data_IF_075172404581
#
_entry.id   IF_075172404581
#
_cell.length_a   1.000
_cell.length_b   1.000
_cell.length_c   1.000
_cell.angle_alpha   90.00
_cell.angle_beta   90.00
_cell.angle_gamma   90.00
#
_symmetry.space_group_name_H-M   'P 1'
#
loop_
_entity.id
_entity.type
_entity.pdbx_description
1 polymer ?
#
# COMPACT_ATOMS: atom_id res chain seq x y z
N UNK A 1 43.67 4.37 72.49
CA UNK A 1 42.39 4.33 72.47
C UNK A 1 42.18 5.36 71.25
N UNK A 2 43.13 6.49 71.05
CA UNK A 2 42.53 7.73 69.84
C UNK A 2 43.05 7.03 68.15
N UNK A 3 44.12 5.88 68.15
CA UNK A 3 44.10 5.66 66.86
C UNK A 3 42.93 4.92 66.30
N UNK A 4 42.03 4.40 67.32
CA UNK A 4 40.68 3.66 66.84
C UNK A 4 39.70 4.16 66.74
N UNK A 5 39.88 5.48 67.28
CA UNK A 5 38.48 6.72 67.32
C UNK A 5 39.16 7.09 65.62
N UNK A 6 40.33 7.11 65.44
CA UNK A 6 40.66 8.02 64.04
C UNK A 6 40.50 6.85 62.96
N UNK A 7 40.69 5.25 63.30
CA UNK A 7 40.46 4.63 62.13
C UNK A 7 38.95 4.81 62.31
N UNK A 8 38.21 4.55 63.00
CA UNK A 8 36.67 3.95 62.89
C UNK A 8 36.16 5.68 61.90
N UNK A 9 37.04 6.87 62.19
CA UNK A 9 36.44 7.88 61.33
C UNK A 9 36.38 7.76 60.11
N UNK A 10 37.88 7.92 59.81
CA UNK A 10 38.38 7.46 58.58
C UNK A 10 37.25 6.56 57.83
N UNK A 11 37.36 5.12 58.77
CA UNK A 11 36.71 4.29 57.76
C UNK A 11 35.00 4.65 57.26
N UNK A 12 34.57 5.01 58.69
CA UNK A 12 32.98 6.00 58.52
C UNK A 12 32.94 7.15 57.35
N UNK A 13 33.81 7.97 57.39
CA UNK A 13 33.87 8.39 55.68
C UNK A 13 34.14 8.11 54.55
N UNK A 14 35.10 7.16 54.44
CA UNK A 14 35.35 6.05 53.28
C UNK A 14 34.26 5.32 52.72
N UNK A 15 33.18 4.72 54.12
CA UNK A 15 31.98 3.73 53.44
C UNK A 15 30.80 5.12 53.25
N UNK A 16 30.87 5.99 54.03
CA UNK A 16 30.15 7.33 53.73
C UNK A 16 29.77 7.82 52.17
N UNK A 17 31.53 7.60 52.04
CA UNK A 17 31.56 8.03 50.37
C UNK A 17 31.07 6.90 49.50
N UNK A 18 31.36 6.02 49.34
CA UNK A 18 31.29 4.70 48.68
C UNK A 18 29.51 4.75 48.80
N UNK A 19 28.99 4.65 49.86
CA UNK A 19 27.03 4.45 50.22
C UNK A 19 26.85 5.58 49.46
N UNK A 20 26.93 6.99 49.41
CA UNK A 20 26.27 7.84 48.38
C UNK A 20 26.95 7.94 46.81
N UNK A 21 27.99 7.01 46.61
CA UNK A 21 27.89 6.47 44.84
C UNK A 21 27.11 5.92 44.25
N UNK A 22 26.68 4.90 45.59
CA UNK A 22 26.07 3.77 45.09
C UNK A 22 24.42 3.91 44.93
N UNK A 23 24.30 5.06 46.33
CA UNK A 23 23.17 5.31 45.99
C UNK A 23 22.61 6.58 44.78
N UNK A 24 23.39 6.91 44.19
CA UNK A 24 23.68 7.52 42.56
C UNK A 24 23.15 6.60 41.61
N UNK A 25 24.19 5.72 42.02
CA UNK A 25 24.38 4.51 40.80
C UNK A 25 22.72 3.44 40.79
N UNK A 26 22.39 3.16 41.87
CA UNK A 26 20.72 2.71 42.04
C UNK A 26 19.80 4.01 41.45
N UNK A 27 19.36 5.27 41.94
CA UNK A 27 18.96 6.13 41.30
C UNK A 27 19.26 6.59 39.91
N UNK A 28 20.09 6.13 39.40
CA UNK A 28 20.12 5.94 37.40
C UNK A 28 19.17 4.92 37.10
N UNK A 29 19.94 3.73 37.68
CA UNK A 29 19.34 2.28 37.51
C UNK A 29 17.61 2.61 37.53
N UNK A 30 17.08 2.82 38.79
CA UNK A 30 15.47 3.10 38.87
C UNK A 30 14.82 3.93 37.77
N UNK A 31 15.44 5.09 36.88
CA UNK A 31 15.48 6.12 36.51
C UNK A 31 15.41 4.39 34.74
N UNK A 32 16.24 4.22 34.38
CA UNK A 32 16.62 3.21 33.36
C UNK A 32 15.33 2.71 33.35
N UNK A 33 14.61 2.08 34.60
CA UNK A 33 13.96 0.68 34.45
C UNK A 33 12.52 1.79 34.28
N UNK A 34 12.41 2.55 34.94
CA UNK A 34 10.96 3.45 34.63
C UNK A 34 11.15 3.73 32.91
N UNK A 35 12.21 4.53 32.19
CA UNK A 35 12.09 4.34 31.05
C UNK A 35 12.01 3.26 30.20
N UNK A 36 12.41 2.20 30.38
CA UNK A 36 11.96 0.92 29.81
C UNK A 36 11.13 0.67 29.64
N UNK A 37 10.19 0.65 31.35
CA UNK A 37 9.04 0.34 31.18
C UNK A 37 8.17 1.08 30.51
N UNK A 38 8.12 2.22 30.42
CA UNK A 38 7.87 3.12 29.32
C UNK A 38 7.65 2.52 27.88
N UNK A 39 8.87 1.89 27.76
CA UNK A 39 8.68 1.70 25.92
C UNK A 39 8.28 0.34 25.76
N UNK A 40 8.49 -0.62 27.26
CA UNK A 40 7.94 -1.89 26.69
C UNK A 40 6.79 -2.27 26.92
N UNK A 41 5.99 -0.88 27.74
CA UNK A 41 4.32 -0.82 27.70
C UNK A 41 4.09 0.01 26.18
N UNK A 42 4.32 0.86 25.70
CA UNK A 42 4.40 1.26 24.22
C UNK A 42 4.48 -0.12 23.05
N UNK A 43 5.81 -0.95 23.62
CA UNK A 43 5.73 -1.82 22.62
C UNK A 43 4.34 -2.98 22.66
N UNK A 44 3.86 -3.48 23.80
CA UNK A 44 2.83 -3.94 24.22
C UNK A 44 2.13 -3.21 23.40
N UNK A 45 1.66 -2.41 23.69
CA UNK A 45 0.02 -1.48 23.27
C UNK A 45 0.26 -1.76 21.08
N UNK A 46 1.77 -1.40 20.93
CA UNK A 46 1.73 -1.91 19.06
C UNK A 46 1.97 -2.67 18.39
N UNK A 47 1.90 -4.16 19.36
CA UNK A 47 2.14 -5.45 19.60
C UNK A 47 0.62 -5.92 19.65
N UNK A 48 0.19 -5.35 20.18
CA UNK A 48 -1.84 -5.87 20.64
C UNK A 48 -2.82 -5.42 19.41
N UNK A 49 -2.00 -4.27 19.15
CA UNK A 49 -2.85 -3.67 17.90
C UNK A 49 -2.19 -4.40 16.75
N UNK A 50 -1.32 -5.10 16.12
CA UNK A 50 -0.76 -5.53 15.25
C UNK A 50 -1.59 -7.24 15.01
N UNK A 51 -1.73 -7.63 16.83
CA UNK A 51 -2.22 -8.86 16.89
C UNK A 51 -3.62 -8.82 16.21
N UNK A 52 -4.44 -7.69 16.32
CA UNK A 52 -5.55 -7.41 16.53
C UNK A 52 -5.55 -7.10 14.32
N UNK A 53 -5.03 -6.21 14.17
CA UNK A 53 -4.76 -6.20 12.24
C UNK A 53 -4.68 -7.72 11.93
N UNK A 54 -3.47 -8.21 12.02
CA UNK A 54 -3.38 -9.55 11.91
C UNK A 54 -5.11 -10.90 12.03
N UNK A 55 -5.60 -10.89 12.75
CA UNK A 55 -6.52 -11.12 12.79
C UNK A 55 -7.75 -10.95 11.75
N UNK A 56 -7.42 -9.91 11.53
CA UNK A 56 -8.53 -8.86 10.68
C UNK A 56 -8.47 -9.22 9.72
N UNK A 57 -7.04 -9.30 8.97
CA UNK A 57 -6.88 -9.91 7.71
C UNK A 57 -7.01 -11.20 7.30
N UNK A 58 -6.88 -12.38 8.62
CA UNK A 58 -6.90 -13.78 8.50
C UNK A 58 -8.47 -13.65 8.49
N UNK A 59 -9.69 -12.74 9.16
CA UNK A 59 -10.77 -12.73 8.46
C UNK A 59 -11.14 -12.48 7.52
N UNK A 60 -10.76 -11.35 6.38
CA UNK A 60 -10.55 -11.28 5.22
C UNK A 60 -10.35 -12.36 4.25
N UNK A 61 -9.09 -13.18 4.58
CA UNK A 61 -8.22 -14.02 3.72
C UNK A 61 -9.50 -15.08 3.95
N UNK A 62 -10.69 -15.55 5.23
CA UNK A 62 -10.93 -17.01 5.07
C UNK A 62 -12.30 -16.03 4.08
N UNK A 63 -12.84 -14.83 4.27
CA UNK A 63 -14.12 -14.54 3.60
C UNK A 63 -13.67 -15.07 1.89
N UNK A 64 -12.30 -14.28 1.79
CA UNK A 64 -11.74 -14.74 0.23
C UNK A 64 -12.01 -15.71 -0.17
N UNK A 65 -11.41 -17.11 0.49
CA UNK A 65 -11.20 -17.79 0.30
C UNK A 65 -12.78 -19.03 0.12
N UNK A 66 -13.75 -18.84 0.99
CA UNK A 66 -14.71 -19.15 0.71
C UNK A 66 -15.84 -17.81 -0.47
N UNK A 67 -15.37 -16.72 -0.54
CA UNK A 67 -16.09 -16.30 -2.15
C UNK A 67 -15.35 -17.20 -3.06
N UNK A 68 -13.94 -17.60 -3.20
CA UNK A 68 -13.36 -18.14 -4.21
C UNK A 68 -14.21 -19.71 -4.56
N UNK A 69 -14.57 -20.23 -3.33
CA UNK A 69 -14.96 -21.87 -3.45
C UNK A 69 -16.82 -21.82 -3.73
N UNK A 70 -17.44 -20.53 -3.55
CA UNK A 70 -18.65 -20.39 -3.91
C UNK A 70 -18.75 -20.32 -5.54
N UNK A 71 -17.63 -19.29 -5.93
CA UNK A 71 -17.54 -19.04 -7.62
C UNK A 71 -17.35 -20.30 -8.31
N UNK A 72 -16.37 -20.57 -7.82
CA UNK A 72 -15.66 -22.18 -8.45
C UNK A 72 -17.11 -23.16 -8.69
N UNK A 73 -17.93 -23.63 -7.38
CA UNK A 73 -18.64 -24.17 -7.45
C UNK A 73 -20.32 -23.68 -7.97
N UNK A 74 -20.54 -22.14 -8.47
CA UNK A 74 -21.38 -21.65 -9.44
C UNK A 74 -20.58 -21.86 -10.92
N UNK A 75 -19.35 -21.86 -11.32
CA UNK A 75 -18.65 -22.12 -12.41
C UNK A 75 -19.16 -23.52 -12.46
N UNK A 76 -18.70 -24.51 -11.96
CA UNK A 76 -19.31 -25.79 -12.26
C UNK A 76 -20.60 -25.94 -12.52
N UNK A 77 -21.35 -25.47 -11.93
CA UNK A 77 -22.98 -25.78 -12.76
C UNK A 77 -22.87 -25.31 -13.56
N UNK A 78 -22.41 -23.85 -13.91
CA UNK A 78 -23.04 -23.02 -15.39
C UNK A 78 -21.70 -23.95 -16.44
N UNK A 79 -20.67 -24.84 -15.92
CA UNK A 79 -19.89 -25.73 -17.11
C UNK A 79 -20.63 -26.58 -17.34
N UNK A 80 -21.45 -27.60 -16.44
CA UNK A 80 -22.46 -28.54 -16.44
C UNK A 80 -23.58 -28.08 -17.25
N UNK A 81 -24.29 -26.69 -17.07
CA UNK A 81 -25.46 -26.20 -18.70
C UNK A 81 -24.91 -26.39 -19.51
N UNK A 82 -23.84 -25.30 -19.58
CA UNK A 82 -23.55 -24.91 -21.17
C UNK A 82 -23.05 -26.93 -21.58
N UNK A 83 -22.56 -27.90 -20.97
CA UNK A 83 -22.21 -29.44 -21.35
C UNK A 83 -23.79 -29.84 -22.12
N UNK A 84 -24.99 -29.16 -21.06
CA UNK A 84 -26.03 -29.58 -21.42
C UNK A 84 -26.88 -29.08 -22.90
N UNK A 85 -26.60 -28.06 -22.52
CA UNK A 85 -27.04 -26.92 -23.70
C UNK A 85 -26.19 -27.48 -25.20
N UNK A 86 -24.99 -27.86 -25.10
CA UNK A 86 -24.31 -28.64 -26.07
C UNK A 86 -24.39 -29.71 -26.54
N UNK A 87 -25.13 -31.04 -25.46
CA UNK A 87 -25.55 -32.27 -25.85
C UNK A 87 -26.56 -31.57 -26.63
N UNK A 88 -27.66 -31.13 -25.66
CA UNK A 88 -29.11 -31.21 -26.50
C UNK A 88 -29.06 -30.32 -27.64
N UNK A 89 -28.00 -29.51 -27.95
CA UNK A 89 -28.16 -29.13 -29.42
C UNK A 89 -27.53 -29.72 -30.27
N UNK A 90 -26.60 -30.54 -30.38
CA UNK A 90 -25.60 -31.53 -31.03
C UNK A 90 -26.29 -32.90 -31.13
N UNK A 91 -27.12 -33.36 -30.76
CA UNK A 91 -28.80 -33.88 -30.61
C UNK A 91 -29.34 -33.75 -31.49
N UNK A 92 -29.11 -32.40 -32.56
CA UNK A 92 -29.20 -32.44 -34.20
C UNK A 92 -28.21 -32.13 -34.54
N UNK A 93 -27.51 -32.96 -35.35
CA UNK A 93 -26.29 -32.82 -35.85
C UNK A 93 -25.77 -31.91 -37.02
N UNK A 94 -26.33 -30.89 -36.56
CA UNK A 94 -25.70 -29.30 -37.17
C UNK A 94 -24.81 -28.51 -36.47
N UNK A 95 -23.31 -29.57 -36.49
CA UNK A 95 -21.81 -28.02 -36.00
C UNK A 95 -22.32 -26.61 -36.14
N UNK A 96 -22.44 -26.09 -35.28
CA UNK A 96 -21.96 -24.17 -35.27
C UNK A 96 -22.53 -23.96 -36.85
N UNK A 97 -23.27 -24.06 -37.59
CA UNK A 97 -23.02 -23.07 -39.17
C UNK A 97 -23.51 -21.79 -39.24
N UNK A 98 -22.52 -21.99 -39.94
CA UNK A 98 -22.81 -19.87 -40.52
C UNK A 98 -22.24 -18.92 -39.51
N UNK A 99 -22.68 -17.96 -39.03
CA UNK A 99 -22.34 -16.95 -38.81
C UNK A 99 -21.86 -17.08 -37.04
N UNK A 100 -21.76 -18.26 -36.16
CA UNK A 100 -21.81 -18.61 -35.03
C UNK A 100 -20.36 -19.32 -34.66
N UNK A 101 -19.91 -19.88 -35.78
CA UNK A 101 -18.61 -20.53 -36.13
C UNK A 101 -17.91 -19.60 -36.50
N UNK A 102 -17.84 -18.38 -36.63
CA UNK A 102 -16.96 -17.24 -37.19
C UNK A 102 -16.51 -16.59 -35.91
N UNK A 103 -18.08 -16.40 -35.05
CA UNK A 103 -18.05 -15.76 -33.71
C UNK A 103 -17.23 -16.83 -32.75
N UNK A 104 -17.55 -18.01 -32.57
CA UNK A 104 -16.65 -18.80 -31.78
C UNK A 104 -15.20 -18.63 -31.94
N UNK A 105 -15.02 -19.01 -33.27
CA UNK A 105 -13.17 -18.30 -33.62
C UNK A 105 -12.69 -16.93 -33.15
N UNK A 106 -14.15 -16.08 -33.26
CA UNK A 106 -12.88 -14.94 -33.04
C UNK A 106 -13.13 -14.77 -31.26
N UNK A 107 -13.93 -15.30 -30.19
CA UNK A 107 -13.67 -15.09 -28.96
C UNK A 107 -12.17 -16.24 -28.80
N UNK A 108 -12.37 -17.37 -29.23
CA UNK A 108 -11.07 -18.03 -29.15
C UNK A 108 -9.86 -17.69 -29.28
N UNK A 109 -9.49 -16.76 -30.18
CA UNK A 109 -8.66 -16.30 -30.70
C UNK A 109 -8.23 -14.96 -29.51
N UNK A 110 -9.06 -14.33 -29.15
CA UNK A 110 -9.35 -13.26 -27.96
C UNK A 110 -9.06 -14.16 -26.94
N UNK A 111 -9.13 -15.19 -26.12
CA UNK A 111 -8.64 -16.19 -25.24
C UNK A 111 -7.68 -16.33 -25.21
N UNK A 112 -7.11 -17.02 -26.24
CA UNK A 112 -5.44 -17.21 -26.83
C UNK A 112 -4.37 -15.97 -26.52
N UNK A 113 -5.06 -14.99 -27.22
CA UNK A 113 -4.32 -13.86 -27.08
C UNK A 113 -3.90 -13.13 -25.65
N UNK A 114 -4.78 -13.17 -24.52
CA UNK A 114 -5.01 -13.06 -23.77
C UNK A 114 -4.30 -14.10 -22.69
N UNK A 115 -4.40 -15.49 -22.78
CA UNK A 115 -3.24 -16.61 -21.95
C UNK A 115 -1.99 -15.94 -22.69
N UNK A 116 -1.59 -15.49 -23.83
CA UNK A 116 -0.31 -15.60 -24.57
C UNK A 116 0.38 -13.91 -23.93
N UNK A 117 -0.43 -12.69 -23.81
CA UNK A 117 0.23 -11.67 -22.80
C UNK A 117 0.22 -12.36 -21.22
N UNK A 118 -0.65 -12.94 -20.48
CA UNK A 118 -0.39 -13.68 -19.24
C UNK A 118 1.27 -14.45 -19.23
N UNK A 119 0.61 -14.99 -20.02
CA UNK A 119 2.70 -15.55 -20.25
C UNK A 119 3.81 -14.95 -20.69
N UNK A 120 3.79 -14.32 -21.12
CA UNK A 120 4.61 -13.13 -21.37
C UNK A 120 4.75 -12.16 -20.31
N UNK A 121 3.58 -12.13 -19.73
CA UNK A 121 4.12 -11.23 -18.08
C UNK A 121 4.90 -12.06 -17.15
N UNK A 122 4.08 -13.34 -17.21
CA UNK A 122 5.21 -14.08 -16.38
C UNK A 122 6.49 -14.52 -16.50
N UNK A 123 6.72 -14.27 -17.80
CA UNK A 123 7.98 -14.66 -18.74
C UNK A 123 8.92 -13.64 -18.59
N UNK A 124 8.89 -12.06 -18.56
CA UNK A 124 8.44 -10.65 -18.02
C UNK A 124 9.32 -10.98 -16.89
N UNK A 125 8.55 -11.54 -16.08
CA UNK A 125 8.47 -11.62 -14.54
C UNK A 125 9.79 -12.30 -14.05
N UNK A 126 9.87 -13.56 -14.86
CA UNK A 126 11.18 -14.55 -14.16
C UNK A 126 12.31 -14.07 -14.66
N UNK A 127 12.38 -13.02 -16.43
CA UNK A 127 13.59 -12.35 -16.74
C UNK A 127 13.94 -11.00 -15.69
N UNK A 128 12.97 -10.87 -15.11
CA UNK A 128 13.41 -8.90 -14.48
C UNK A 128 14.23 -10.12 -13.05
N UNK A 129 13.54 -10.89 -12.59
CA UNK A 129 13.98 -11.93 -11.57
C UNK A 129 15.35 -12.70 -11.48
N UNK A 130 15.81 -12.93 -12.60
CA UNK A 130 17.38 -13.42 -13.18
C UNK A 130 18.26 -11.96 -13.68
N UNK A 131 17.49 -11.57 -13.80
CA UNK A 131 18.58 -10.11 -14.04
C UNK A 131 18.90 -9.75 -12.41
N UNK A 132 17.80 -9.78 -11.68
CA UNK A 132 18.11 -8.98 -10.08
C UNK A 132 19.01 -10.02 -10.02
N UNK A 133 18.60 -11.10 -9.98
CA UNK A 133 19.86 -12.52 -9.60
C UNK A 133 21.58 -12.25 -10.17
N UNK A 134 21.50 -12.11 -11.04
CA UNK A 134 22.70 -11.68 -12.05
C UNK A 134 23.15 -10.79 -11.86
N UNK A 135 22.76 -9.38 -11.27
CA UNK A 135 22.76 -7.99 -11.59
C UNK A 135 23.07 -8.04 -9.73
N UNK A 136 22.68 -8.66 -8.85
CA UNK A 136 23.10 -8.90 -7.47
C UNK A 136 24.32 -9.81 -7.28
N UNK A 137 24.21 -10.78 -8.16
CA UNK A 137 25.76 -12.04 -8.07
C UNK A 137 26.69 -10.45 -8.66
N UNK A 138 26.54 -10.66 -10.03
CA UNK A 138 27.92 -9.75 -10.57
C UNK A 138 28.67 -8.45 -9.79
N UNK A 139 28.19 -7.82 -8.88
CA UNK A 139 28.17 -6.55 -8.38
C UNK A 139 28.89 -7.13 -6.73
N UNK A 140 28.72 -8.13 -6.39
CA UNK A 140 28.94 -8.85 -4.72
C UNK A 140 29.72 -9.80 -4.54
N UNK A 141 29.81 -10.67 -5.85
CA UNK A 141 30.83 -11.71 -5.18
C UNK A 141 30.79 -12.89 -3.99
N UNK A 142 29.72 -13.73 -4.17
CA UNK A 142 29.24 -15.12 -2.92
C UNK A 142 28.79 -14.32 -2.30
N UNK A 143 28.47 -12.69 -1.55
CA UNK A 143 28.28 -12.85 -0.39
C UNK A 143 26.57 -12.26 -0.60
N UNK A 144 25.56 -13.17 -0.56
CA UNK A 144 23.90 -12.69 -0.30
C UNK A 144 23.56 -11.77 0.77
N UNK A 145 24.40 -11.74 1.75
CA UNK A 145 23.59 -10.98 2.66
C UNK A 145 24.64 -9.66 3.10
N UNK A 146 25.14 -9.21 1.98
CA UNK A 146 26.20 -7.70 1.98
C UNK A 146 25.11 -6.97 2.51
N UNK A 147 25.21 -6.40 3.58
CA UNK A 147 24.34 -5.22 4.05
C UNK A 147 24.22 -4.23 3.25
N UNK A 148 25.24 -3.49 2.47
CA UNK A 148 24.91 -2.40 1.54
C UNK A 148 24.07 -2.98 0.11
N UNK A 149 23.66 -4.58 -0.23
CA UNK A 149 22.73 -5.00 -0.94
C UNK A 149 20.96 -4.52 -0.41
N UNK A 150 20.84 -4.49 0.95
CA UNK A 150 19.80 -4.08 2.00
C UNK A 150 19.42 -2.82 1.61
N UNK A 151 20.84 -2.11 1.60
CA UNK A 151 20.56 -0.20 1.51
C UNK A 151 19.98 -0.05 0.29
N UNK A 152 20.68 -0.80 -0.69
CA UNK A 152 20.47 -0.22 -2.25
C UNK A 152 18.85 -0.48 -2.55
N UNK A 153 18.72 -1.47 -2.36
CA UNK A 153 16.84 -2.40 -2.28
C UNK A 153 16.23 -1.28 -1.70
N UNK A 154 16.38 -0.86 -0.40
CA UNK A 154 15.82 -0.01 0.66
C UNK A 154 15.37 1.70 -0.27
N UNK A 155 16.78 2.07 -0.39
CA UNK A 155 16.76 3.24 -1.26
C UNK A 155 16.13 3.28 -2.99
N UNK A 156 16.02 1.98 -3.57
CA UNK A 156 15.23 1.69 -4.41
C UNK A 156 13.94 2.08 -4.44
N UNK A 157 13.39 1.17 -3.08
CA UNK A 157 12.34 1.23 -2.47
C UNK A 157 11.43 2.55 -2.54
N UNK A 158 12.56 3.58 -1.85
CA UNK A 158 12.25 4.65 -1.43
C UNK A 158 12.02 5.89 -2.30
N UNK A 159 12.83 5.59 -3.49
CA UNK A 159 12.93 5.90 -5.09
C UNK A 159 11.35 6.25 -6.03
N UNK A 160 11.52 4.86 -5.73
CA UNK A 160 10.17 4.50 -6.60
C UNK A 160 8.45 4.78 -5.59
N UNK A 161 8.35 4.52 -4.66
CA UNK A 161 7.51 5.60 -3.81
C UNK A 161 8.02 7.17 -3.53
N UNK A 162 8.83 7.71 -3.81
CA UNK A 162 8.82 9.12 -4.17
C UNK A 162 8.09 9.49 -5.52
N UNK A 163 8.75 8.79 -6.34
CA UNK A 163 8.10 9.07 -8.16
C UNK A 163 6.76 8.75 -8.01
N UNK A 164 6.28 7.59 -6.87
CA UNK A 164 5.02 7.67 -7.08
C UNK A 164 3.93 8.64 -6.26
N UNK A 165 4.75 9.22 -4.86
CA UNK A 165 4.15 10.81 -4.49
C UNK A 165 4.06 11.76 -5.66
N UNK A 166 5.29 12.19 -6.32
CA UNK A 166 5.89 12.88 -7.30
C UNK A 166 4.47 12.92 -8.14
N UNK A 167 4.52 12.11 -8.81
CA UNK A 167 2.96 11.27 -9.87
C UNK A 167 1.79 11.95 -9.41
N UNK A 168 1.34 11.23 -8.38
CA UNK A 168 0.32 11.34 -7.81
C UNK A 168 -0.17 13.12 -7.36
N UNK A 169 1.29 13.46 -6.65
CA UNK A 169 0.76 15.00 -6.17
C UNK A 169 0.71 15.74 -7.43
N UNK A 170 1.45 15.39 -8.60
CA UNK A 170 1.16 16.22 -9.63
C UNK A 170 -0.22 15.76 -10.27
N UNK A 171 -0.81 14.99 -10.39
CA UNK A 171 -2.50 14.37 -10.74
C UNK A 171 -2.99 15.34 -10.06
N UNK A 172 -2.79 15.65 -8.77
CA UNK A 172 -4.03 15.85 -7.90
C UNK A 172 -4.10 17.41 -7.82
N UNK A 173 -2.67 18.02 -8.26
CA UNK A 173 -2.64 19.79 -9.14
C UNK A 173 -2.61 19.84 -9.67
N UNK A 174 -3.30 18.98 -10.76
CA UNK A 174 -3.72 19.13 -12.01
C UNK A 174 -5.00 19.26 -12.03
N UNK A 175 -6.05 17.81 -11.12
CA UNK A 175 -6.95 18.31 -10.81
C UNK A 175 -7.94 19.52 -10.19
N UNK A 176 -6.71 19.87 -8.86
CA UNK A 176 -7.25 21.25 -8.50
C UNK A 176 -7.18 22.33 -8.99
N UNK A 177 -6.46 22.30 -9.92
CA UNK A 177 -6.32 23.62 -11.01
C UNK A 177 -7.59 23.83 -11.78
N UNK A 178 -8.08 22.17 -12.73
CA UNK A 178 -9.32 22.19 -13.56
C UNK A 178 -10.21 22.49 -12.23
N UNK A 179 -10.29 22.22 -11.37
CA UNK A 179 -11.48 22.19 -10.01
C UNK A 179 -11.81 24.25 -10.14
N UNK A 180 -10.57 24.61 -9.70
CA UNK A 180 -11.13 26.16 -9.83
C UNK A 180 -10.68 27.04 -11.21
N UNK A 181 -10.24 26.42 -12.31
CA UNK A 181 -11.07 27.01 -13.37
C UNK A 181 -12.38 26.84 -13.67
N UNK A 182 -13.02 25.61 -13.61
CA UNK A 182 -14.35 25.33 -13.66
C UNK A 182 -15.27 26.00 -12.73
N UNK A 183 -14.71 26.64 -10.92
CA UNK A 183 -14.89 27.16 -10.36
C UNK A 183 -15.28 28.50 -10.24
N UNK A 184 -14.18 29.03 -11.05
CA UNK A 184 -14.06 30.68 -11.82
C UNK A 184 -15.02 30.72 -12.97
N UNK A 185 -15.19 29.63 -13.72
CA UNK A 185 -15.94 30.23 -14.74
C UNK A 185 -17.40 29.84 -14.56
N UNK A 186 -17.65 29.19 -13.62
CA UNK A 186 -19.03 29.13 -12.80
C UNK A 186 -19.47 30.21 -11.88
N UNK A 187 -18.34 30.84 -11.53
CA UNK A 187 -19.21 32.18 -10.58
C UNK A 187 -18.79 33.50 -11.84
N UNK A 188 -17.95 33.18 -13.08
CA UNK A 188 -18.15 34.24 -14.00
C UNK A 188 -19.95 34.53 -14.83
N UNK A 189 -20.13 32.79 -15.11
CA UNK A 189 -21.58 32.61 -15.21
C UNK A 189 -22.71 33.17 -14.77
N UNK A 190 -22.12 33.11 -13.25
CA UNK A 190 -23.37 33.92 -12.40
C UNK A 190 -23.23 35.16 -11.73
N UNK A 191 -22.24 35.64 -12.14
CA UNK A 191 -21.95 37.42 -12.19
C UNK A 191 -22.25 37.84 -12.95
N UNK A 192 -22.21 37.72 -14.28
CA UNK A 192 -21.96 37.87 -15.74
C UNK A 192 -23.69 38.18 -16.03
N UNK A 193 -24.03 37.33 -15.94
CA UNK A 193 -25.57 37.37 -16.48
C UNK A 193 -26.82 38.36 -15.52
N UNK A 194 -26.58 38.71 -14.31
CA UNK A 194 -27.44 39.99 -13.75
C UNK A 194 -26.81 41.34 -14.54
N UNK A 195 -25.77 41.52 -14.60
CA UNK A 195 -25.34 42.78 -15.24
C UNK A 195 -25.45 43.27 -16.35
N UNK A 196 -25.23 41.62 -17.36
CA UNK A 196 -25.56 42.21 -18.73
C UNK A 196 -27.34 42.43 -18.94
N UNK A 197 -28.31 41.71 -18.22
CA UNK A 197 -29.42 41.76 -18.63
C UNK A 197 -29.54 43.19 -17.57
N UNK A 198 -29.28 43.98 -16.97
CA UNK A 198 -29.37 45.12 -16.16
C UNK A 198 -29.20 46.39 -17.29
N UNK A 199 -27.78 45.97 -18.09
CA UNK A 199 -27.41 46.93 -18.95
C UNK A 199 -28.40 46.67 -20.54
N UNK A 200 -28.63 45.53 -20.76
CA UNK A 200 -29.05 45.56 -22.11
C UNK A 200 -30.55 46.55 -21.98
N UNK A 201 -31.29 45.92 -20.62
CA UNK A 201 -32.35 46.66 -19.85
C UNK A 201 -32.16 48.35 -20.16
N UNK A 202 -31.48 48.29 -19.43
CA UNK A 202 -30.76 50.29 -19.43
C UNK A 202 -30.84 50.43 -20.95
N UNK A 203 -29.67 50.35 -21.72
CA UNK A 203 -29.97 50.45 -23.34
C UNK A 203 -31.41 50.62 -23.87
N UNK A 204 -31.87 49.59 -23.47
CA UNK A 204 -33.46 49.15 -24.27
C UNK A 204 -34.15 51.09 -24.26
N UNK A 205 -34.11 50.62 -22.58
CA UNK A 205 -34.86 52.07 -22.47
C UNK A 205 -34.55 53.36 -22.42
N UNK A 206 -32.81 53.47 -22.97
CA UNK A 206 -32.17 55.06 -23.30
C UNK A 206 -32.38 55.32 -24.71
N UNK A 207 -32.32 54.19 -24.95
CA UNK A 207 -32.40 54.06 -26.69
C UNK A 207 -33.49 54.44 -27.81
N UNK A 208 -34.81 54.88 -26.91
CA UNK A 208 -36.18 55.23 -27.34
C UNK A 208 -36.60 56.77 -27.35
N UNK A 209 -35.63 57.75 -27.02
CA UNK A 209 -35.94 58.73 -26.69
C UNK A 209 -35.43 59.48 -28.09
#
# INVERSE_FOLDING_TARGET
>A
MDEIITRWATDLSKYQKEFKSQADQVAAWDRLLVENGEKIQKLYLDTFEAEKASREVERHLVTVESQQDELESWLDKYEGEVDQLFTKDLGHGEQLAGPDQEREKTYKTAEKVTERLDEMGRDLTKMIKEINDISGSLSKGNKPDDPLSQIVRVLNGHLTQLQWIDTNAAALQAKITAAQKASSTVGSQYGGLEHDAADSFYRSYMGRR
#
